data_IF_221799895448
#
_entry.id   IF_221799895448
#
_cell.length_a   1.000
_cell.length_b   1.000
_cell.length_c   1.000
_cell.angle_alpha   90.00
_cell.angle_beta   90.00
_cell.angle_gamma   90.00
#
_symmetry.space_group_name_H-M   'P 1'
#
loop_
_entity.id
_entity.type
_entity.pdbx_description
1 polymer ?
#
# COMPACT_ATOMS: atom_id res chain seq x y z
N UNK A 1 -3.63 9.59 8.59
CA UNK A 1 -4.03 8.27 8.27
C UNK A 1 -2.50 7.39 8.01
N UNK A 2 -2.63 6.47 8.09
CA UNK A 2 -1.49 5.44 7.75
C UNK A 2 -1.54 4.31 7.13
N UNK A 3 -0.99 3.83 6.09
CA UNK A 3 -1.31 2.64 4.99
C UNK A 3 -0.06 2.50 4.53
N UNK A 4 0.11 0.84 4.91
CA UNK A 4 0.96 0.15 4.57
C UNK A 4 0.65 -0.99 3.33
N UNK A 5 1.84 -0.41 2.48
CA UNK A 5 1.32 -1.51 1.11
C UNK A 5 2.27 -2.31 0.45
N UNK A 6 1.92 -3.47 -0.23
CA UNK A 6 3.28 -4.04 -0.56
C UNK A 6 2.54 -3.75 -2.42
N UNK A 7 3.74 -3.69 -3.16
CA UNK A 7 3.56 -2.93 -4.56
C UNK A 7 4.60 -4.19 -5.79
N UNK A 8 3.99 -4.41 -6.43
CA UNK A 8 4.37 -5.28 -8.00
C UNK A 8 5.49 -4.51 -8.17
N UNK A 9 6.46 -5.53 -8.54
CA UNK A 9 7.56 -4.96 -9.65
C UNK A 9 7.21 -4.40 -10.80
N UNK A 10 8.10 -3.23 -11.14
CA UNK A 10 7.83 -2.76 -12.59
C UNK A 10 6.83 -1.32 -12.50
N UNK A 11 6.41 -1.48 -11.56
CA UNK A 11 5.72 0.09 -11.03
C UNK A 11 6.26 0.96 -10.17
N UNK A 12 6.05 2.57 -10.55
CA UNK A 12 6.89 3.40 -10.06
C UNK A 12 5.91 3.71 -8.62
N UNK A 13 6.60 3.35 -7.75
CA UNK A 13 6.44 3.94 -5.83
C UNK A 13 6.37 5.35 -6.20
N UNK A 14 6.76 6.27 -6.68
CA UNK A 14 5.90 7.59 -6.41
C UNK A 14 4.48 7.72 -6.71
N UNK A 15 4.64 7.00 -8.37
CA UNK A 15 3.27 7.11 -8.77
C UNK A 15 1.63 6.46 -7.48
N UNK A 16 2.02 5.13 -7.28
CA UNK A 16 1.41 4.82 -6.40
C UNK A 16 1.18 5.32 -4.99
N UNK A 17 2.12 5.88 -4.63
CA UNK A 17 2.07 7.08 -3.32
C UNK A 17 1.07 8.12 -3.63
N UNK A 18 1.30 8.84 -4.93
CA UNK A 18 0.38 9.90 -5.28
C UNK A 18 -0.78 9.45 -5.16
N UNK A 19 -0.94 8.66 -6.30
CA UNK A 19 -2.35 7.98 -6.28
C UNK A 19 -2.95 7.58 -5.17
N UNK A 20 -2.68 6.53 -4.27
CA UNK A 20 -3.05 6.43 -3.18
C UNK A 20 -3.47 7.58 -2.15
N UNK A 21 -2.52 8.42 -2.23
CA UNK A 21 -2.90 9.48 -1.34
C UNK A 21 -4.03 10.40 -1.87
N UNK A 22 -3.97 10.92 -3.10
CA UNK A 22 -5.00 11.37 -3.90
C UNK A 22 -6.97 11.21 -3.54
N UNK A 23 -6.54 9.41 -3.65
CA UNK A 23 -8.06 8.43 -3.54
C UNK A 23 -8.55 8.72 -2.13
N UNK A 24 -7.25 8.81 -0.72
CA UNK A 24 -7.52 8.75 0.45
C UNK A 24 -8.49 10.04 0.84
N UNK A 25 -7.74 10.98 0.53
CA UNK A 25 -7.99 12.47 0.83
C UNK A 25 -9.26 12.56 -0.06
N UNK A 26 -9.47 12.33 -1.48
CA UNK A 26 -11.07 12.51 -2.25
C UNK A 26 -11.93 11.73 -1.15
N UNK A 27 -11.56 10.32 -0.96
CA UNK A 27 -13.24 9.69 -0.36
C UNK A 27 -13.02 9.69 1.34
N UNK A 28 -12.14 10.09 1.89
CA UNK A 28 -12.40 10.54 3.15
C UNK A 28 -13.00 12.16 3.56
N UNK A 29 -12.25 12.60 2.65
CA UNK A 29 -13.15 14.58 2.92
C UNK A 29 -14.71 14.40 2.18
N UNK A 30 -14.84 13.57 1.25
CA UNK A 30 -15.96 13.38 0.17
C UNK A 30 -17.24 12.51 1.53
N UNK A 31 -16.89 11.53 1.92
CA UNK A 31 -17.52 10.61 3.00
C UNK A 31 -17.77 11.46 3.95
N UNK A 32 -17.08 11.61 4.49
CA UNK A 32 -16.52 12.38 6.00
C UNK A 32 -17.12 13.85 6.60
N UNK A 33 -16.64 14.40 5.59
CA UNK A 33 -16.41 15.91 5.43
C UNK A 33 -15.55 16.87 6.43
N UNK A 34 -14.14 15.68 6.95
CA UNK A 34 -13.35 16.00 7.64
C UNK A 34 -12.17 16.48 6.79
N UNK A 35 -11.29 17.02 7.11
CA UNK A 35 -9.82 17.46 6.54
C UNK A 35 -8.83 16.57 6.68
N UNK A 36 -8.19 15.89 5.54
CA UNK A 36 -7.15 15.27 6.18
C UNK A 36 -5.85 16.04 6.08
N UNK A 37 -5.33 15.87 7.04
CA UNK A 37 -3.95 16.73 7.81
C UNK A 37 -2.57 16.02 6.69
N UNK A 38 -2.28 15.06 7.13
CA UNK A 38 -1.47 13.56 6.34
C UNK A 38 -1.78 12.60 5.77
N UNK A 39 -1.08 12.02 5.01
CA UNK A 39 -1.14 10.50 4.97
C UNK A 39 0.24 9.92 4.70
N UNK A 40 0.69 8.81 5.91
CA UNK A 40 1.71 8.53 5.47
C UNK A 40 1.43 6.77 4.83
N UNK A 41 2.65 6.68 3.59
CA UNK A 41 2.53 5.84 2.87
C UNK A 41 3.32 4.64 3.36
N UNK A 42 3.37 3.52 3.73
CA UNK A 42 4.31 2.37 4.03
C UNK A 42 4.38 1.42 3.32
N UNK A 43 5.66 1.28 2.35
CA UNK A 43 6.27 0.44 1.39
C UNK A 43 7.03 -0.63 2.33
N UNK A 44 6.21 -1.83 2.61
CA UNK A 44 7.30 -2.39 2.91
C UNK A 44 7.49 -4.06 2.65
N UNK A 45 7.16 -4.24 0.79
CA UNK A 45 7.31 -4.74 0.06
C UNK A 45 7.79 -4.84 -1.20
N UNK A 46 8.05 -5.52 -2.02
CA UNK A 46 7.70 -5.45 -3.85
C UNK A 46 7.78 -7.12 -4.50
N UNK A 47 6.04 -6.99 -4.90
CA UNK A 47 6.07 -8.43 -5.23
C UNK A 47 6.35 -8.53 -6.63
N UNK A 48 7.99 -9.56 -6.85
CA UNK A 48 8.63 -10.29 -7.95
C UNK A 48 7.71 -10.94 -8.62
N UNK A 49 7.75 -11.05 -10.36
CA UNK A 49 6.99 -12.00 -10.84
C UNK A 49 7.68 -13.57 -10.85
N UNK A 50 8.94 -13.58 -10.67
CA UNK A 50 9.52 -14.93 -10.36
C UNK A 50 9.19 -15.47 -8.94
N UNK A 51 8.49 -15.11 -8.01
CA UNK A 51 8.35 -15.48 -6.58
C UNK A 51 7.04 -16.27 -6.43
N UNK A 52 5.96 -16.80 -8.10
CA UNK A 52 4.95 -17.53 -8.32
C UNK A 52 5.63 -18.98 -7.98
N UNK A 53 6.66 -18.95 -7.33
CA UNK A 53 7.09 -20.30 -7.19
C UNK A 53 7.38 -20.96 -5.85
N UNK A 54 7.43 -19.67 -4.83
CA UNK A 54 7.86 -20.13 -3.33
C UNK A 54 6.82 -19.52 -2.48
N UNK A 55 5.89 -20.23 -2.24
CA UNK A 55 5.12 -20.84 -0.99
C UNK A 55 4.77 -19.54 0.39
N UNK A 56 3.70 -19.77 0.55
CA UNK A 56 2.79 -20.51 1.41
C UNK A 56 3.23 -20.77 2.66
N UNK A 57 4.37 -20.00 3.50
CA UNK A 57 5.28 -20.97 4.40
C UNK A 57 4.54 -20.39 5.90
N UNK A 58 3.50 -21.23 6.42
CA UNK A 58 3.65 -21.70 7.62
C UNK A 58 4.28 -21.70 8.76
N UNK A 59 4.53 -21.12 9.76
CA UNK A 59 5.55 -21.03 10.86
C UNK A 59 4.64 -20.79 11.94
N UNK A 60 3.78 -21.68 12.36
CA UNK A 60 3.97 -22.56 13.46
C UNK A 60 4.88 -23.44 14.01
N UNK A 61 6.34 -23.36 14.84
CA UNK A 61 6.99 -24.49 15.13
C UNK A 61 7.34 -24.32 15.97
N UNK A 62 7.22 -24.79 17.65
CA UNK A 62 7.33 -25.32 19.05
C UNK A 62 8.12 -24.17 20.06
#
# INVERSE_FOLDING_TARGET
MDVTVVVEYGVSIVEVGNAIRRNIIEQVEGTTGLEVIEVNVNVTDVHLPDEDSDNSSTTELK
#
